data_IF_076802079677
#
_entry.id   IF_076802079677
#
_cell.length_a   1.000
_cell.length_b   1.000
_cell.length_c   1.000
_cell.angle_alpha   90.00
_cell.angle_beta   90.00
_cell.angle_gamma   90.00
#
_symmetry.space_group_name_H-M   'P 1'
#
loop_
_entity.id
_entity.type
_entity.pdbx_description
1 polymer ?
#
# COMPACT_ATOMS: atom_id res chain seq x y z
N UNK A 1 9.96 9.74 10.11
CA UNK A 1 9.34 9.35 8.64
C UNK A 1 8.09 8.61 8.64
N UNK A 2 7.33 9.27 8.84
CA UNK A 2 6.06 8.34 8.28
C UNK A 2 5.96 7.57 6.92
N UNK A 3 5.74 6.68 6.56
CA UNK A 3 5.42 6.06 5.16
C UNK A 3 4.52 5.12 5.37
N UNK A 4 2.85 5.23 4.10
CA UNK A 4 2.01 4.70 3.90
C UNK A 4 2.34 3.59 2.87
N UNK A 5 2.46 2.50 2.50
CA UNK A 5 2.61 1.21 1.45
C UNK A 5 1.33 1.07 1.53
N UNK A 6 0.96 1.30 0.26
CA UNK A 6 -0.38 0.08 -0.76
C UNK A 6 0.37 -1.06 -1.29
N UNK A 7 -0.55 -2.14 -0.84
CA UNK A 7 -0.18 -3.71 -1.29
C UNK A 7 1.30 -4.02 -0.65
N UNK A 8 1.10 -4.08 0.78
CA UNK A 8 2.19 -4.36 1.64
C UNK A 8 2.00 -5.54 1.96
N UNK A 9 1.06 -6.33 1.52
CA UNK A 9 1.53 -7.96 1.54
C UNK A 9 2.00 -8.77 0.24
N UNK A 10 2.04 -7.87 -0.83
CA UNK A 10 2.99 -8.46 -2.12
C UNK A 10 3.95 -8.78 -1.89
N UNK A 11 4.70 -9.24 -3.02
CA UNK A 11 6.36 -9.44 -3.03
C UNK A 11 6.94 -8.31 -2.68
N UNK A 12 6.73 -7.38 -3.34
CA UNK A 12 7.86 -6.09 -3.48
C UNK A 12 7.29 -5.28 -2.48
N UNK A 13 5.99 -5.38 -1.54
CA UNK A 13 5.57 -4.44 -0.04
C UNK A 13 6.39 -5.42 0.92
N UNK A 14 6.39 -6.76 0.91
CA UNK A 14 6.48 -7.25 1.97
C UNK A 14 8.47 -7.13 2.21
N UNK A 15 9.40 -6.97 0.84
CA UNK A 15 10.60 -6.71 0.84
C UNK A 15 10.77 -5.12 1.09
N UNK A 16 9.95 -4.50 0.70
CA UNK A 16 10.19 -3.00 1.14
C UNK A 16 9.41 -2.61 2.50
N UNK A 17 8.76 -3.45 3.15
CA UNK A 17 8.86 -3.48 4.59
C UNK A 17 10.14 -3.64 5.53
N UNK A 18 10.50 -4.76 5.24
CA UNK A 18 11.81 -5.11 5.72
C UNK A 18 13.32 -4.52 5.55
N UNK A 19 13.42 -3.85 4.34
CA UNK A 19 14.16 -2.91 4.24
C UNK A 19 14.42 -1.62 4.97
N UNK A 20 13.00 -1.12 4.95
CA UNK A 20 12.67 0.21 5.73
C UNK A 20 12.21 0.24 7.56
N UNK A 21 12.72 -1.31 7.46
CA UNK A 21 12.57 -1.68 9.14
C UNK A 21 13.69 -1.49 9.20
N UNK A 22 14.89 -1.61 8.76
CA UNK A 22 16.42 -0.90 9.64
C UNK A 22 16.74 -0.02 9.19
N UNK A 23 15.70 0.59 9.06
CA UNK A 23 15.40 2.26 8.99
C UNK A 23 15.20 2.86 10.60
N UNK A 24 15.87 3.05 12.07
CA UNK A 24 15.08 4.12 13.27
C UNK A 24 14.55 4.96 12.81
N UNK A 25 14.38 5.98 12.00
CA UNK A 25 13.77 7.08 11.66
C UNK A 25 12.68 7.15 11.05
N UNK A 26 12.31 5.87 10.31
CA UNK A 26 10.88 5.52 9.49
C UNK A 26 10.12 4.80 10.40
N UNK A 27 8.89 5.24 10.05
CA UNK A 27 7.49 4.18 10.85
C UNK A 27 6.39 3.68 9.46
N UNK A 28 6.66 2.81 9.29
CA UNK A 28 5.62 2.10 8.66
C UNK A 28 4.36 2.03 8.49
N UNK A 29 3.36 2.64 7.68
CA UNK A 29 2.32 2.32 7.69
C UNK A 29 1.70 1.39 6.54
N UNK A 30 0.65 0.32 6.95
CA UNK A 30 0.45 -0.79 5.89
C UNK A 30 -0.86 -0.43 5.20
N UNK A 31 -1.40 -0.71 4.26
CA UNK A 31 -2.53 -0.62 3.31
C UNK A 31 -2.91 -2.05 2.42
N UNK A 32 -3.55 -2.65 2.74
CA UNK A 32 -3.63 -3.98 2.41
C UNK A 32 -5.24 -4.18 1.54
N UNK A 33 -5.61 -5.90 0.96
CA UNK A 33 -6.80 -5.78 0.77
C UNK A 33 -7.39 -6.27 2.31
N UNK A 34 -6.96 -6.47 3.64
CA UNK A 34 -7.23 -6.50 4.83
C UNK A 34 -8.09 -5.06 5.47
N UNK A 35 -7.64 -3.83 4.63
CA UNK A 35 -8.10 -2.65 4.78
C UNK A 35 -9.57 -2.21 3.96
N UNK A 36 -10.46 -1.25 4.66
CA UNK A 36 -11.35 -0.79 3.99
C UNK A 36 -10.88 0.65 3.19
N UNK A 37 -11.34 1.14 2.02
CA UNK A 37 -10.89 2.80 1.90
C UNK A 37 -11.26 3.89 2.83
N UNK A 38 -12.43 3.48 3.72
CA UNK A 38 -12.90 4.43 4.51
C UNK A 38 -11.55 4.47 5.60
N UNK A 39 -10.77 3.56 5.63
CA UNK A 39 -9.62 3.93 7.10
C UNK A 39 -8.52 4.77 6.38
N UNK A 40 -8.36 4.68 4.65
CA UNK A 40 -7.51 5.93 4.62
C UNK A 40 -6.73 7.18 5.07
N UNK A 41 -8.00 8.01 5.47
CA UNK A 41 -7.77 9.01 5.81
C UNK A 41 -7.40 9.00 7.46
N UNK A 42 -7.28 7.89 7.62
CA UNK A 42 -6.83 7.82 9.64
C UNK A 42 -5.34 7.25 9.41
N UNK A 43 -5.20 6.04 8.41
CA UNK A 43 -3.85 6.21 7.56
C UNK A 43 -2.77 6.95 7.39
N UNK A 44 -3.17 7.71 6.75
CA UNK A 44 -2.61 8.80 5.71
C UNK A 44 -2.03 10.53 7.09
N UNK A 45 -2.95 10.03 8.08
CA UNK A 45 -2.35 11.05 9.12
C UNK A 45 -0.73 11.00 9.23
N UNK A 46 -0.73 12.28 9.10
CA UNK A 46 1.03 12.84 9.32
C UNK A 46 2.04 11.75 8.50
N UNK A 47 1.20 11.00 7.39
CA UNK A 47 1.91 10.27 6.20
C UNK A 47 2.99 11.39 5.65
N UNK A 48 4.26 11.34 5.20
CA UNK A 48 5.40 12.29 4.62
C UNK A 48 5.12 11.56 2.94
N UNK A 49 5.17 10.22 3.45
CA UNK A 49 5.51 9.96 1.65
C UNK A 49 4.46 8.08 1.20
N UNK A 50 4.17 8.21 -0.09
CA UNK A 50 3.52 6.78 0.08
C UNK A 50 3.95 5.93 -1.48
N UNK A 51 4.28 5.11 -0.98
CA UNK A 51 4.64 3.88 -1.84
C UNK A 51 3.71 3.49 -2.46
N UNK A 52 2.69 3.49 -3.57
CA UNK A 52 2.12 2.71 -4.11
C UNK A 52 1.93 1.54 -4.79
N UNK A 53 1.88 0.36 -4.28
CA UNK A 53 2.52 -0.78 -4.97
C UNK A 53 1.25 -1.67 -5.08
N UNK A 54 -0.30 -0.99 -4.22
CA UNK A 54 -1.46 -2.27 -4.68
C UNK A 54 -1.36 -2.17 -6.13
N UNK A 55 -2.05 -3.25 -6.68
CA UNK A 55 -2.53 -3.35 -8.04
C UNK A 55 -2.66 -4.79 -8.49
N UNK A 56 -3.81 -4.62 -9.17
CA UNK A 56 -4.45 -6.42 -9.60
C UNK A 56 -3.52 -6.76 -11.05
N UNK A 57 -2.86 -7.81 -11.08
CA UNK A 57 -2.07 -8.19 -11.95
C UNK A 57 -2.88 -9.51 -12.56
N UNK A 58 -3.43 -9.91 -14.28
CA UNK A 58 -3.67 -10.86 -14.69
C UNK A 58 -5.00 -11.40 -13.89
N UNK A 59 -6.16 -9.79 -13.62
CA UNK A 59 -7.34 -10.71 -13.30
C UNK A 59 -8.10 -11.75 -14.27
N UNK A 60 -9.25 -12.54 -13.58
CA UNK A 60 -9.56 -13.27 -14.15
C UNK A 60 -10.89 -12.59 -15.04
N UNK A 61 -11.80 -11.39 -14.55
CA UNK A 61 -11.72 -10.49 -14.95
C UNK A 61 -11.47 -9.70 -15.43
N UNK A 62 -11.57 -8.80 -16.71
CA UNK A 62 -10.31 -7.64 -17.15
C UNK A 62 -11.27 -6.24 -16.18
N UNK A 63 -12.26 -6.51 -15.62
CA UNK A 63 -13.03 -5.06 -14.97
C UNK A 63 -12.00 -5.20 -13.93
N UNK A 64 -11.55 -5.76 -13.21
CA UNK A 64 -11.01 -6.09 -12.15
C UNK A 64 -9.62 -5.28 -12.28
N UNK A 65 -9.08 -5.50 -13.34
CA UNK A 65 -7.76 -4.22 -13.81
C UNK A 65 -7.92 -3.08 -13.36
N UNK A 66 -9.32 -2.88 -13.78
CA UNK A 66 -9.39 -1.17 -14.14
C UNK A 66 -10.12 -1.00 -12.48
N UNK A 67 -10.87 -1.69 -12.04
CA UNK A 67 -11.36 -1.09 -10.26
C UNK A 67 -9.85 -1.25 -9.03
N UNK A 68 -9.25 -2.09 -9.47
CA UNK A 68 -8.16 -2.76 -9.03
C UNK A 68 -7.07 -1.75 -8.87
N UNK A 69 -6.79 -0.86 -9.56
CA UNK A 69 -5.44 -0.08 -9.99
C UNK A 69 -6.38 1.43 -10.16
N UNK A 70 -7.05 1.87 -11.00
CA UNK A 70 -7.58 3.20 -11.02
C UNK A 70 -8.15 3.73 -10.08
N UNK A 71 -9.21 2.96 -9.11
CA UNK A 71 -10.01 3.78 -8.03
C UNK A 71 -9.55 3.86 -6.76
N UNK A 72 -7.88 2.92 -6.83
CA UNK A 72 -7.14 3.28 -5.68
C UNK A 72 -5.62 4.39 -6.11
N UNK A 73 -5.53 4.71 -7.00
CA UNK A 73 -4.60 5.44 -7.44
C UNK A 73 -4.78 7.53 -7.50
#
# INVERSE_FOLDING_TARGET
MKVLITGAGGFVGKNLQQHLAERKDVEVVCFTRANTAAELPRLLEGVAFVFHLAGVNRPQDPQEFVTGNADLT
#
